data_IF_502664521442
#
_entry.id   IF_502664521442
#
_cell.length_a   1.000
_cell.length_b   1.000
_cell.length_c   1.000
_cell.angle_alpha   90.00
_cell.angle_beta   90.00
_cell.angle_gamma   90.00
#
_symmetry.space_group_name_H-M   'P 1'
#
loop_
_entity.id
_entity.type
_entity.pdbx_description
1 polymer ?
#
# COMPACT_ATOMS: atom_id res chain seq x y z
N UNK A 1 38.09 -29.36 45.32
CA UNK A 1 38.48 -29.61 44.27
C UNK A 1 37.62 -28.89 43.06
N UNK A 2 38.29 -28.08 42.40
CA UNK A 2 37.59 -27.08 41.31
C UNK A 2 37.22 -27.91 39.90
N UNK A 3 36.03 -27.98 39.57
CA UNK A 3 36.23 -26.92 38.22
C UNK A 3 36.05 -27.62 37.04
N UNK A 4 35.08 -28.05 36.55
CA UNK A 4 35.03 -27.72 35.01
C UNK A 4 33.92 -28.09 34.17
N UNK A 5 32.87 -27.62 33.03
CA UNK A 5 32.05 -28.18 32.43
C UNK A 5 31.18 -27.32 31.87
N UNK A 6 31.66 -26.51 31.09
CA UNK A 6 30.99 -25.91 29.70
C UNK A 6 29.48 -25.14 29.56
N UNK A 7 29.48 -23.96 29.92
CA UNK A 7 28.16 -23.26 29.21
C UNK A 7 27.88 -23.38 27.84
N UNK A 8 26.68 -23.67 27.33
CA UNK A 8 26.86 -23.65 25.92
C UNK A 8 26.48 -22.20 25.15
N UNK A 9 27.76 -21.82 24.53
CA UNK A 9 27.38 -20.59 23.47
C UNK A 9 25.99 -20.23 22.81
N UNK A 10 24.84 -19.69 23.73
CA UNK A 10 23.90 -19.16 23.02
C UNK A 10 24.18 -18.03 22.46
N UNK A 11 23.54 -18.28 21.03
CA UNK A 11 24.14 -16.92 19.72
C UNK A 11 23.55 -16.19 20.11
N UNK A 12 24.76 -14.83 20.60
CA UNK A 12 24.52 -14.03 21.15
C UNK A 12 23.11 -12.59 20.28
N UNK A 13 22.37 -12.14 20.84
CA UNK A 13 20.85 -11.72 20.25
C UNK A 13 21.08 -10.82 19.33
N UNK A 14 22.53 -10.10 19.63
CA UNK A 14 22.91 -8.88 18.50
C UNK A 14 23.08 -9.19 17.11
N UNK A 15 24.02 -10.55 16.89
CA UNK A 15 24.51 -11.33 15.59
C UNK A 15 22.80 -11.78 15.11
N UNK A 16 21.73 -12.00 15.38
CA UNK A 16 20.43 -12.22 14.60
C UNK A 16 19.89 -10.50 14.11
N UNK A 17 20.18 -9.91 14.93
CA UNK A 17 19.70 -8.13 14.42
C UNK A 17 20.59 -7.49 13.35
N UNK A 18 21.99 -7.50 13.21
CA UNK A 18 22.97 -7.28 12.59
C UNK A 18 22.63 -7.97 11.28
N UNK A 19 22.31 -9.38 11.34
CA UNK A 19 22.09 -10.01 9.36
C UNK A 19 20.67 -9.72 8.81
N UNK A 20 19.86 -9.56 9.89
CA UNK A 20 18.28 -8.59 9.62
C UNK A 20 18.68 -6.99 9.09
N UNK A 21 19.33 -6.70 9.87
CA UNK A 21 19.47 -5.15 8.99
C UNK A 21 20.32 -5.09 8.34
N UNK A 22 21.15 -6.35 7.52
CA UNK A 22 22.02 -6.56 6.20
C UNK A 22 21.09 -6.55 5.19
N UNK A 23 20.27 -7.82 5.36
CA UNK A 23 19.27 -8.13 4.24
C UNK A 23 18.20 -7.13 3.70
N UNK A 24 18.12 -6.25 5.13
CA UNK A 24 16.90 -5.11 4.62
C UNK A 24 17.82 -4.11 3.66
N UNK A 25 18.47 -3.87 4.10
CA UNK A 25 19.45 -3.06 3.25
C UNK A 25 19.69 -3.54 1.97
N UNK A 26 20.44 -4.67 1.71
CA UNK A 26 20.03 -5.64 -0.01
C UNK A 26 19.07 -5.27 -0.41
N UNK A 27 17.54 -5.14 0.38
CA UNK A 27 16.47 -5.41 -0.51
C UNK A 27 15.94 -3.93 -0.63
N UNK A 28 16.15 -2.72 0.56
CA UNK A 28 15.99 -1.86 -0.06
C UNK A 28 16.89 -1.09 -1.46
N UNK A 29 17.89 -1.99 -1.70
CA UNK A 29 18.72 -1.70 -3.13
C UNK A 29 18.31 -2.42 -4.02
N UNK A 30 17.54 -3.06 -4.15
CA UNK A 30 16.51 -3.69 -5.38
C UNK A 30 14.96 -2.77 -5.20
N UNK A 31 14.97 -1.75 -4.86
CA UNK A 31 13.47 -0.98 -4.89
C UNK A 31 12.74 -2.04 -4.02
N UNK A 32 12.61 -2.84 -2.54
CA UNK A 32 12.18 -3.44 -2.23
C UNK A 32 11.92 -2.95 -0.60
N UNK A 33 11.07 -1.68 -0.40
CA UNK A 33 10.89 -0.59 0.96
C UNK A 33 9.78 -1.89 1.26
N UNK A 34 9.59 -2.20 2.37
CA UNK A 34 8.31 -2.78 2.81
C UNK A 34 7.20 -1.31 2.77
N UNK A 35 6.14 -1.60 1.46
CA UNK A 35 5.21 -0.45 1.32
C UNK A 35 4.34 -0.50 2.88
N UNK A 36 4.32 0.76 3.27
CA UNK A 36 3.41 0.79 4.53
C UNK A 36 1.72 1.16 4.02
N UNK A 37 2.12 1.83 2.49
CA UNK A 37 0.40 2.19 2.49
C UNK A 37 0.16 1.75 1.18
N UNK A 38 -1.26 1.70 0.50
CA UNK A 38 -1.84 1.14 -0.51
C UNK A 38 -1.24 2.12 -1.22
N UNK A 39 -0.86 3.18 -1.43
CA UNK A 39 -0.08 4.06 -2.72
C UNK A 39 1.10 4.12 -2.87
N UNK A 40 2.01 3.54 -1.82
CA UNK A 40 3.46 3.38 -1.60
C UNK A 40 3.73 1.69 -2.48
N UNK A 41 2.70 0.61 -2.17
CA UNK A 41 2.43 -0.52 -3.13
C UNK A 41 2.65 0.03 -4.03
N UNK A 42 1.63 0.85 -4.68
CA UNK A 42 1.11 1.14 -6.11
C UNK A 42 1.97 1.86 -6.55
N UNK A 43 2.75 2.81 -5.98
CA UNK A 43 4.19 3.55 -6.74
C UNK A 43 5.21 2.72 -7.24
N UNK A 44 5.57 1.44 -6.05
CA UNK A 44 6.45 0.69 -5.95
C UNK A 44 6.17 -0.30 -7.56
N UNK A 45 4.90 -0.61 -7.20
CA UNK A 45 4.52 -1.55 -8.46
C UNK A 45 4.31 -0.82 -9.81
N UNK A 46 4.00 0.30 -9.94
CA UNK A 46 4.28 0.94 -10.90
C UNK A 46 5.47 1.99 -11.71
N UNK A 47 6.48 2.04 -10.77
CA UNK A 47 7.66 1.84 -11.25
C UNK A 47 8.64 1.15 -11.96
N UNK A 48 8.33 0.04 -12.29
CA UNK A 48 8.85 -0.86 -13.49
C UNK A 48 9.92 -1.14 -12.94
N UNK A 49 10.05 -1.11 -11.82
CA UNK A 49 11.61 -1.72 -10.89
C UNK A 49 11.68 -2.83 -10.82
N UNK A 50 10.28 -3.39 -10.70
CA UNK A 50 9.90 -5.25 -9.91
C UNK A 50 10.26 -6.00 -11.69
N UNK A 51 10.90 -6.61 -11.67
CA UNK A 51 10.85 -7.83 -13.10
C UNK A 51 9.83 -8.84 -12.42
N UNK A 52 8.51 -8.86 -12.59
CA UNK A 52 7.56 -9.89 -11.78
C UNK A 52 7.56 -11.24 -12.95
N UNK A 53 8.04 -12.42 -12.17
CA UNK A 53 7.32 -13.98 -13.34
C UNK A 53 5.78 -13.76 -13.61
N UNK A 54 5.41 -14.41 -14.67
CA UNK A 54 4.22 -13.92 -15.33
C UNK A 54 2.82 -14.00 -14.00
N UNK A 55 3.25 -14.92 -13.51
CA UNK A 55 2.34 -15.68 -11.98
C UNK A 55 2.01 -14.30 -11.14
N UNK A 56 2.90 -14.03 -10.99
CA UNK A 56 3.38 -12.83 -9.65
C UNK A 56 2.52 -11.44 -10.57
N UNK A 57 2.63 -11.43 -11.67
CA UNK A 57 2.33 -10.21 -12.86
C UNK A 57 0.61 -10.50 -12.52
N UNK A 58 0.40 -11.64 -12.81
CA UNK A 58 -1.33 -12.05 -12.60
C UNK A 58 -1.88 -11.80 -10.95
N UNK A 59 -1.29 -12.17 -10.23
CA UNK A 59 -1.57 -11.70 -8.84
C UNK A 59 -1.28 -9.89 -8.69
N UNK A 60 -0.33 -9.07 -8.97
CA UNK A 60 -0.18 -7.65 -8.61
C UNK A 60 -1.59 -7.43 -9.81
N UNK A 61 -2.18 -7.67 -11.04
CA UNK A 61 -3.32 -7.29 -11.53
C UNK A 61 -4.39 -7.09 -11.13
N UNK A 62 -4.77 -8.67 -10.46
CA UNK A 62 -5.77 -8.95 -9.97
C UNK A 62 -6.15 -7.96 -8.44
N UNK A 63 -4.47 -8.04 -7.81
CA UNK A 63 -4.98 -6.81 -6.48
C UNK A 63 -5.52 -5.40 -6.52
N UNK A 64 -5.18 -5.16 -8.01
CA UNK A 64 -5.52 -3.63 -8.21
C UNK A 64 -6.77 -3.45 -8.83
N UNK A 65 -7.33 -4.42 -9.68
CA UNK A 65 -8.91 -4.69 -10.34
C UNK A 65 -9.67 -5.04 -9.26
N UNK A 66 -9.31 -5.45 -8.39
CA UNK A 66 -10.39 -5.67 -7.11
C UNK A 66 -10.05 -5.64 -5.24
N UNK A 67 -9.79 -4.61 -5.02
CA UNK A 67 -8.81 -3.91 -3.80
C UNK A 67 -9.87 -4.39 -2.73
N UNK A 68 -11.03 -4.26 -2.63
CA UNK A 68 -12.19 -4.41 -1.54
C UNK A 68 -12.25 -6.18 -1.53
N UNK A 69 -12.48 -6.97 -2.54
CA UNK A 69 -12.10 -7.93 -2.82
C UNK A 69 -11.30 -8.72 -1.46
N UNK A 70 -9.85 -8.08 -1.90
CA UNK A 70 -8.78 -8.45 -1.62
C UNK A 70 -8.81 -8.17 -0.05
N UNK A 71 -9.87 -7.13 0.49
CA UNK A 71 -9.74 -6.55 1.92
C UNK A 71 -10.81 -7.35 2.79
N UNK A 72 -11.86 -7.43 2.26
CA UNK A 72 -12.76 -8.59 2.69
C UNK A 72 -12.55 -10.39 2.41
N UNK A 73 -11.64 -10.66 1.47
CA UNK A 73 -12.07 -12.07 1.13
C UNK A 73 -10.68 -12.89 1.75
N UNK A 74 -10.92 -14.19 2.37
CA UNK A 74 -9.82 -14.64 2.69
C UNK A 74 -9.04 -15.35 1.97
N UNK A 75 -8.15 -15.68 2.21
CA UNK A 75 -6.52 -15.84 0.92
C UNK A 75 -7.22 -16.83 0.25
N UNK A 76 -7.73 -18.02 0.72
CA UNK A 76 -8.57 -18.90 -0.61
C UNK A 76 -9.22 -18.82 -1.37
N UNK A 77 -10.53 -17.58 -0.98
CA UNK A 77 -11.25 -16.90 -2.45
C UNK A 77 -10.48 -15.71 -2.91
N UNK A 78 -9.15 -15.20 -2.37
CA UNK A 78 -8.58 -14.07 -2.86
C UNK A 78 -7.69 -14.53 -3.80
N UNK A 79 -7.22 -16.01 -4.11
CA UNK A 79 -6.56 -17.03 -4.87
C UNK A 79 -7.18 -17.57 -6.12
N UNK A 80 -8.48 -18.11 -6.11
CA UNK A 80 -9.38 -18.79 -6.75
C UNK A 80 -9.75 -17.38 -7.68
N UNK A 81 -10.06 -16.28 -7.11
CA UNK A 81 -10.53 -15.23 -8.09
C UNK A 81 -9.46 -15.09 -8.96
N UNK A 82 -8.49 -14.46 -8.31
CA UNK A 82 -7.06 -14.56 -8.95
C UNK A 82 -6.70 -15.71 -9.85
N UNK A 83 -6.81 -17.01 -9.93
CA UNK A 83 -6.63 -17.92 -10.69
C UNK A 83 -5.15 -18.53 -10.25
N UNK A 84 -4.71 -18.40 -8.87
CA UNK A 84 -3.27 -18.83 -8.63
C UNK A 84 -4.12 -19.06 -7.40
N UNK A 85 -2.56 -20.48 -6.41
CA UNK A 85 -2.49 -21.06 -5.53
C UNK A 85 -2.80 -19.99 -4.21
N UNK A 86 -2.96 -20.04 -3.42
CA UNK A 86 -2.62 -19.28 -2.00
C UNK A 86 -0.89 -19.35 -1.89
N UNK A 87 -0.43 -20.39 -1.91
CA UNK A 87 0.81 -19.76 -1.94
C UNK A 87 1.47 -18.81 -2.16
N UNK A 88 0.86 -18.58 -3.68
CA UNK A 88 1.48 -17.46 -4.56
C UNK A 88 1.21 -16.10 -3.64
N UNK A 89 -0.07 -16.18 -3.44
CA UNK A 89 0.34 -14.55 -2.46
C UNK A 89 0.70 -14.57 -1.31
N UNK A 90 1.04 -15.85 -0.77
CA UNK A 90 2.00 -15.66 0.34
C UNK A 90 3.48 -15.55 0.10
N UNK A 91 3.95 -15.63 -1.01
CA UNK A 91 4.90 -15.49 -1.50
C UNK A 91 4.99 -13.91 -2.58
N UNK A 92 4.47 -13.73 -2.80
CA UNK A 92 3.78 -12.52 -3.44
C UNK A 92 3.76 -11.44 -2.36
N UNK A 93 3.02 -11.61 -1.05
CA UNK A 93 3.52 -11.03 0.15
C UNK A 93 4.61 -10.45 0.84
N UNK A 94 5.51 -11.80 0.86
CA UNK A 94 6.81 -11.84 1.60
C UNK A 94 7.96 -11.00 0.58
N UNK A 95 7.96 -10.93 -1.01
CA UNK A 95 8.83 -10.01 -1.39
C UNK A 95 8.80 -8.64 -0.83
N UNK A 96 7.64 -8.12 -0.98
CA UNK A 96 7.57 -7.01 0.02
C UNK A 96 7.90 -6.69 1.24
N UNK A 97 8.52 -7.65 1.67
CA UNK A 97 8.92 -7.45 3.52
C UNK A 97 7.55 -7.98 4.42
N UNK A 98 6.46 -8.83 3.79
CA UNK A 98 5.73 -8.91 4.30
C UNK A 98 5.66 -10.14 5.16
N UNK A 99 5.45 -10.50 6.44
CA UNK A 99 4.69 -11.71 6.79
C UNK A 99 4.27 -12.94 6.51
N UNK A 100 3.61 -12.23 5.84
CA UNK A 100 2.08 -13.24 4.92
C UNK A 100 1.29 -12.63 4.56
N UNK A 101 0.10 -13.49 4.05
CA UNK A 101 -0.96 -12.76 2.68
C UNK A 101 -1.71 -11.47 4.07
N UNK A 102 -2.07 -12.09 5.25
CA UNK A 102 -3.17 -11.22 6.43
C UNK A 102 -2.23 -9.63 6.86
N UNK A 103 -1.07 -9.65 6.80
CA UNK A 103 -0.45 -8.53 7.09
C UNK A 103 -0.07 -7.56 5.71
N UNK A 104 0.21 -8.41 4.97
CA UNK A 104 -0.21 -7.33 3.85
C UNK A 104 -1.72 -6.99 3.25
N UNK A 105 -2.63 -7.89 3.45
CA UNK A 105 -4.13 -7.38 3.23
C UNK A 105 -4.71 -6.45 4.02
N UNK A 106 -3.32 -5.83 5.21
CA UNK A 106 -3.98 -4.78 6.13
C UNK A 106 -4.24 -3.43 5.21
N UNK A 107 -2.54 -3.53 3.81
CA UNK A 107 -2.78 -2.36 3.05
C UNK A 107 -4.19 -2.24 2.47
N UNK A 108 -5.11 -3.08 2.43
CA UNK A 108 -6.15 -2.71 1.39
C UNK A 108 -7.48 -2.68 2.35
N UNK A 109 -7.04 -2.92 3.82
CA UNK A 109 -7.95 -2.80 5.06
C UNK A 109 -7.99 -1.46 5.26
N UNK A 110 -6.79 -0.93 5.55
CA UNK A 110 -6.47 0.29 6.01
C UNK A 110 -7.54 1.72 4.72
N UNK A 111 -6.93 1.29 3.57
CA UNK A 111 -7.47 2.10 2.30
C UNK A 111 -8.55 2.19 2.41
N UNK A 112 -9.74 0.65 3.20
CA UNK A 112 -11.43 1.05 3.41
C UNK A 112 -11.30 2.04 5.00
N UNK A 113 -10.71 1.46 5.67
CA UNK A 113 -10.45 3.30 6.77
C UNK A 113 -10.34 4.19 6.32
N UNK A 114 -9.09 4.67 5.82
CA UNK A 114 -9.15 6.19 5.58
C UNK A 114 -9.93 6.58 4.83
N UNK A 115 -10.87 6.44 3.67
CA UNK A 115 -12.19 6.36 3.59
C UNK A 115 -13.22 6.86 4.00
N UNK A 116 -13.05 6.54 5.60
CA UNK A 116 -13.70 7.00 6.81
C UNK A 116 -13.44 8.73 6.98
N UNK A 117 -13.82 9.56 6.75
CA UNK A 117 -13.64 10.80 8.33
C UNK A 117 -14.19 11.01 8.83
N UNK A 118 -13.44 10.65 9.85
CA UNK A 118 -13.47 10.64 11.09
C UNK A 118 -15.15 10.14 11.85
N UNK A 119 -14.92 9.32 11.93
CA UNK A 119 -16.15 8.90 13.34
C UNK A 119 -15.28 9.04 14.77
N UNK A 120 -16.17 10.45 14.97
CA UNK A 120 -16.78 11.21 16.41
C UNK A 120 -17.41 12.12 15.83
N UNK A 121 -18.92 11.34 15.64
CA UNK A 121 -20.00 11.67 15.91
C UNK A 121 -21.19 10.86 15.75
N UNK A 122 -21.68 10.28 17.04
CA UNK A 122 -22.81 9.56 17.51
C UNK A 122 -23.23 8.28 16.65
N UNK A 123 -23.63 7.16 17.89
CA UNK A 123 -24.30 6.20 17.28
C UNK A 123 -25.37 6.28 17.27
N UNK A 124 -26.10 6.00 15.96
CA UNK A 124 -27.50 5.68 16.04
C UNK A 124 -27.87 5.48 15.10
N UNK A 125 -28.26 4.47 13.94
CA UNK A 125 -29.20 3.80 13.98
C UNK A 125 -29.15 2.75 13.16
N UNK A 126 -30.40 1.35 13.80
CA UNK A 126 -29.89 0.04 12.75
C UNK A 126 -30.74 0.56 12.05
N UNK A 127 -30.28 -0.18 10.35
CA UNK A 127 -30.27 0.04 9.05
C UNK A 127 -29.31 -0.51 8.40
N UNK A 128 -29.78 -1.57 7.81
CA UNK A 128 -29.00 -2.42 6.64
C UNK A 128 -27.59 -1.93 6.03
N UNK A 129 -26.65 -2.57 6.11
CA UNK A 129 -25.62 -0.70 5.33
C UNK A 129 -25.77 -1.11 4.21
N UNK A 130 -25.92 -0.26 3.92
CA UNK A 130 -26.14 0.02 2.04
C UNK A 130 -25.17 0.37 1.56
N UNK A 131 -24.16 -0.78 1.18
CA UNK A 131 -23.26 -0.80 0.72
C UNK A 131 -22.35 0.44 -0.21
N UNK A 132 -23.83 0.64 -1.45
CA UNK A 132 -23.72 1.59 -2.35
C UNK A 132 -24.01 3.04 -1.48
N UNK A 133 -24.56 3.36 -1.24
CA UNK A 133 -24.48 4.84 0.20
C UNK A 133 -23.15 4.93 1.23
N UNK A 134 -22.28 3.39 1.46
CA UNK A 134 -21.27 3.86 2.54
C UNK A 134 -20.47 4.04 1.28
N UNK A 135 -20.01 3.43 -0.39
CA UNK A 135 -19.32 3.88 -1.05
C UNK A 135 -19.41 4.87 -1.94
N UNK A 136 -20.51 5.41 -2.48
CA UNK A 136 -20.84 7.44 -2.09
C UNK A 136 -20.31 8.17 -1.60
N UNK A 137 -20.74 8.01 -0.03
CA UNK A 137 -20.21 8.94 1.27
C UNK A 137 -18.64 8.76 0.87
N UNK A 138 -17.58 7.69 0.82
CA UNK A 138 -16.45 7.31 0.74
C UNK A 138 -16.02 8.26 -0.29
N UNK A 139 -16.61 8.19 -1.57
CA UNK A 139 -16.27 8.87 -3.16
C UNK A 139 -16.60 10.85 -2.50
N UNK A 140 -17.32 10.96 -2.16
CA UNK A 140 -17.90 12.17 -1.70
C UNK A 140 -16.67 12.77 -0.43
N UNK A 141 -16.04 11.72 0.71
CA UNK A 141 -15.41 12.48 1.78
C UNK A 141 -14.08 12.48 0.45
N UNK A 142 -13.84 11.49 -0.34
CA UNK A 142 -12.41 11.58 -1.03
C UNK A 142 -12.39 12.82 -1.69
N UNK A 143 -13.03 13.09 -2.39
CA UNK A 143 -13.48 14.50 -3.39
C UNK A 143 -13.12 15.73 -2.58
N UNK A 144 -14.05 15.83 -1.79
CA UNK A 144 -13.95 16.66 -0.31
C UNK A 144 -12.75 17.25 0.46
N UNK A 145 -11.95 15.86 0.71
CA UNK A 145 -10.42 15.95 0.73
C UNK A 145 -9.57 16.78 -0.04
N UNK A 146 -9.71 15.74 -1.14
CA UNK A 146 -8.94 16.90 -2.87
C UNK A 146 -9.17 17.94 -2.92
N UNK A 147 -10.51 18.14 -3.23
CA UNK A 147 -10.55 19.89 -3.02
C UNK A 147 -10.20 20.45 -1.88
N UNK A 148 -9.97 20.17 -0.96
CA UNK A 148 -9.67 21.03 0.72
C UNK A 148 -7.70 20.77 0.65
N UNK A 149 -7.50 19.79 -0.24
CA UNK A 149 -6.01 20.24 0.04
C UNK A 149 -5.65 21.34 -1.28
N UNK A 150 -6.32 21.48 -2.21
CA UNK A 150 -6.30 22.48 -3.34
C UNK A 150 -6.27 24.06 -2.36
N UNK A 151 -7.48 23.79 -1.53
CA UNK A 151 -7.65 24.90 -0.83
C UNK A 151 -6.64 25.48 0.39
N UNK A 152 -6.19 24.45 0.59
CA UNK A 152 -5.71 24.49 2.05
C UNK A 152 -3.72 25.44 1.53
N UNK A 153 -3.08 24.45 -0.02
CA UNK A 153 -1.95 24.47 0.00
C UNK A 153 -2.09 25.65 -1.33
N UNK A 154 -2.81 26.36 -1.83
CA UNK A 154 -3.00 27.23 -3.48
C UNK A 154 -1.87 28.54 -3.49
N UNK A 155 -0.52 28.05 -3.81
CA UNK A 155 -0.15 29.64 -3.94
C UNK A 155 -0.25 30.04 -5.03
N UNK A 156 -1.01 31.33 -4.90
CA UNK A 156 -2.01 32.06 -5.57
C UNK A 156 -0.91 33.09 -6.51
N UNK A 157 0.74 33.30 -5.96
CA UNK A 157 2.27 33.95 -6.42
C UNK A 157 2.43 32.41 -7.23
N UNK A 158 2.45 32.14 -7.18
CA UNK A 158 2.96 30.81 -7.76
C UNK A 158 2.13 30.32 -9.38
N UNK A 159 0.43 30.79 -8.55
CA UNK A 159 -0.46 30.51 -10.02
C UNK A 159 -0.28 31.32 -10.74
N UNK A 160 -0.68 32.90 -10.15
CA UNK A 160 -0.35 33.88 -11.83
C UNK A 160 1.07 34.15 -12.19
N UNK A 161 2.09 33.34 -11.90
CA UNK A 161 3.26 33.63 -12.51
C UNK A 161 2.69 32.32 -13.86
N UNK A 162 2.36 31.24 -12.92
CA UNK A 162 2.56 30.62 -14.51
C UNK A 162 1.17 30.78 -15.45
N UNK A 163 -0.13 31.65 -15.04
CA UNK A 163 -1.02 31.83 -15.94
C UNK A 163 -0.22 33.26 -16.93
N UNK A 164 0.96 33.86 -16.39
CA UNK A 164 1.53 34.71 -17.33
C UNK A 164 2.57 33.72 -18.16
N UNK A 165 3.15 32.81 -17.78
CA UNK A 165 3.77 32.12 -18.99
C UNK A 165 3.10 31.37 -19.65
N UNK A 166 2.17 31.29 -19.62
CA UNK A 166 0.89 30.38 -20.50
C UNK A 166 0.27 30.83 -21.17
N UNK A 167 0.29 32.55 -21.16
CA UNK A 167 -0.67 33.46 -21.91
C UNK A 167 0.68 33.92 -22.77
N UNK A 168 1.78 34.17 -22.60
CA UNK A 168 2.76 34.01 -23.20
C UNK A 168 3.64 33.08 -24.42
N UNK A 169 2.74 32.10 -23.86
CA UNK A 169 3.67 30.81 -24.80
C UNK A 169 2.76 30.88 -26.30
N UNK A 170 3.48 30.76 -27.17
CA UNK A 170 3.24 30.61 -28.64
C UNK A 170 2.50 29.28 -28.71
N UNK A 171 3.25 28.09 -28.37
CA UNK A 171 2.66 26.77 -28.71
C UNK A 171 3.01 26.46 -27.09
N UNK A 172 1.87 25.31 -26.91
CA UNK A 172 1.50 24.20 -25.63
C UNK A 172 1.82 23.22 -25.93
N UNK A 173 2.46 22.09 -25.26
CA UNK A 173 2.39 20.72 -25.37
C UNK A 173 1.84 20.32 -23.88
N UNK A 174 0.88 19.08 -24.14
CA UNK A 174 -0.36 18.53 -22.73
C UNK A 174 0.24 17.39 -23.15
N UNK A 175 0.98 16.57 -21.85
CA UNK A 175 0.72 15.24 -22.13
C UNK A 175 0.04 14.40 -21.34
N UNK A 176 -0.26 13.28 -21.38
CA UNK A 176 -0.49 12.19 -20.07
C UNK A 176 -0.30 10.86 -20.19
N UNK A 177 -0.72 10.39 -19.04
CA UNK A 177 -0.76 9.06 -18.72
C UNK A 177 -1.64 8.45 -18.07
#
# INVERSE_FOLDING_TARGET
>A
MSGRGKAADEPSSHSLETAARKRSRSLAALGYTKPQTYEELRAVLSSGTVHFPKRLRQVAIFLWQHPSEVALGTIAQVADQAGVQPSTLVRFAQIFGYSGFSDFQLLFKDRMKGSWPDAQGSPDKAGEPNADLHFLNGMVGACQASLGRIGNNFDIAAFETMVGHLAAAELIYVIGS
#
